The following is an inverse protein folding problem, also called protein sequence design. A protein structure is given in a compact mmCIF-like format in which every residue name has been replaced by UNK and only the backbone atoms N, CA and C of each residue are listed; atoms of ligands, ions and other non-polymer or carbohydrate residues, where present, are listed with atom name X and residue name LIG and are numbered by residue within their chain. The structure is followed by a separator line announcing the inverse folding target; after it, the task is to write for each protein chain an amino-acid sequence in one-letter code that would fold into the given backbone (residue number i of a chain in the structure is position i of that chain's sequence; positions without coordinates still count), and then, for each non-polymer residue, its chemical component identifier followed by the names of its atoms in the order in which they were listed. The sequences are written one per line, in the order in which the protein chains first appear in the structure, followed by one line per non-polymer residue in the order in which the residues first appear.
data_IF_540919674339
#
_entry.id   IF_540919674339
#
_cell.length_a   1.000
_cell.length_b   1.000
_cell.length_c   1.000
_cell.angle_alpha   90.00
_cell.angle_beta   90.00
_cell.angle_gamma   90.00
#
_symmetry.space_group_name_H-M   'P 1'
#
loop_
_entity.id
_entity.type
_entity.pdbx_description
1 polymer ?
#
# COMPACT_ATOMS: atom_id res chain seq x y z
N UNK A 1 -18.12 27.16 7.43
CA UNK A 1 -17.98 25.41 6.93
C UNK A 1 -16.52 25.71 6.51
N UNK A 2 -15.76 24.93 7.29
CA UNK A 2 -14.50 23.87 6.66
C UNK A 2 -14.73 23.56 5.16
N UNK A 3 -13.55 24.22 4.17
CA UNK A 3 -13.66 23.89 3.13
C UNK A 3 -13.17 22.65 3.20
N UNK A 4 -12.30 22.34 3.96
CA UNK A 4 -12.37 20.23 3.82
C UNK A 4 -13.75 19.34 3.74
N UNK A 5 -14.38 19.90 5.06
CA UNK A 5 -15.47 19.11 5.25
C UNK A 5 -16.94 19.29 4.03
N UNK A 6 -16.43 20.61 3.23
CA UNK A 6 -17.18 20.94 1.84
C UNK A 6 -16.78 20.14 0.31
N UNK A 7 -15.41 19.28 0.35
CA UNK A 7 -14.41 18.56 -0.41
C UNK A 7 -15.15 17.43 -0.21
N UNK A 8 -14.82 16.81 1.05
CA UNK A 8 -14.95 15.83 1.70
C UNK A 8 -16.53 15.31 1.48
N UNK A 9 -17.60 16.25 1.89
CA UNK A 9 -19.20 15.65 1.88
C UNK A 9 -19.53 15.69 0.16
N UNK A 10 -18.40 16.51 -1.06
CA UNK A 10 -19.11 16.85 -2.21
C UNK A 10 -17.94 15.24 -2.83
N UNK A 11 -16.99 14.57 -2.47
CA UNK A 11 -16.39 13.31 -2.99
C UNK A 11 -17.32 12.17 -2.63
N UNK A 12 -17.79 12.08 -1.22
CA UNK A 12 -18.54 11.28 -0.98
C UNK A 12 -19.04 10.94 -0.32
N UNK A 13 -20.65 12.05 -0.78
CA UNK A 13 -21.81 11.93 -0.80
C UNK A 13 -22.56 12.18 -2.76
N UNK A 14 -21.71 12.26 -3.55
CA UNK A 14 -21.86 13.02 -4.66
C UNK A 14 -21.29 11.96 -5.82
N UNK A 15 -19.60 11.86 -5.45
CA UNK A 15 -19.50 10.50 -6.37
C UNK A 15 -19.22 9.41 -5.60
N UNK A 16 -19.75 9.02 -4.82
CA UNK A 16 -19.63 7.24 -3.66
C UNK A 16 -18.86 6.36 -4.80
N UNK A 17 -19.94 6.10 -5.85
CA UNK A 17 -19.70 4.95 -6.83
C UNK A 17 -18.51 5.19 -7.22
N UNK A 18 -17.56 6.00 -7.77
CA UNK A 18 -16.06 6.20 -8.20
C UNK A 18 -15.07 6.51 -7.31
N UNK A 19 -15.12 5.77 -5.88
CA UNK A 19 -14.61 5.68 -4.37
C UNK A 19 -14.35 4.84 -4.12
N UNK A 20 -15.20 3.66 -4.46
CA UNK A 20 -15.98 2.49 -3.50
C UNK A 20 -15.00 1.71 -2.98
N UNK A 21 -13.67 1.42 -3.78
CA UNK A 21 -12.89 0.95 -3.37
C UNK A 21 -11.62 1.20 -2.34
N UNK A 22 -11.46 2.56 -2.61
CA UNK A 22 -10.26 3.96 -2.28
C UNK A 22 -11.15 4.34 -0.92
N UNK A 23 -12.52 4.17 -0.48
CA UNK A 23 -13.06 4.30 0.81
C UNK A 23 -12.68 3.58 1.73
N UNK A 24 -12.46 2.11 1.04
CA UNK A 24 -11.81 1.45 2.22
C UNK A 24 -10.13 1.59 2.53
N UNK A 25 -9.29 2.06 1.99
CA UNK A 25 -7.94 2.30 1.70
C UNK A 25 -8.14 3.39 2.83
N UNK A 26 -9.50 4.77 2.64
CA UNK A 26 -8.76 5.55 3.07
C UNK A 26 -9.42 5.74 4.89
N UNK A 27 -10.47 4.43 5.31
CA UNK A 27 -11.15 4.16 6.16
C UNK A 27 -9.86 3.38 6.81
N UNK A 28 -9.03 2.57 6.00
CA UNK A 28 -8.34 1.94 7.09
C UNK A 28 -6.79 2.80 7.99
N UNK A 29 -6.47 3.70 6.68
CA UNK A 29 -5.49 4.98 6.65
C UNK A 29 -5.87 6.10 7.94
N UNK A 30 -7.35 5.75 8.22
CA UNK A 30 -7.85 7.20 8.89
C UNK A 30 -7.90 6.17 10.72
N UNK A 31 -7.51 4.97 10.68
CA UNK A 31 -8.19 4.02 11.67
C UNK A 31 -7.43 4.93 13.23
N UNK A 32 -6.30 4.69 13.55
CA UNK A 32 -5.42 5.47 14.10
C UNK A 32 -5.90 7.00 14.29
N UNK A 33 -6.36 7.71 13.63
CA UNK A 33 -5.85 9.30 13.40
C UNK A 33 -7.12 10.00 14.38
N UNK A 34 -7.37 9.85 15.26
CA UNK A 34 -8.95 10.45 15.83
C UNK A 34 -8.27 12.24 16.49
N UNK A 35 -6.88 12.60 16.41
CA UNK A 35 -7.09 13.89 17.14
C UNK A 35 -7.22 15.29 15.63
N UNK A 36 -6.03 14.34 14.59
CA UNK A 36 -6.07 15.35 13.50
C UNK A 36 -6.80 15.47 12.45
N UNK A 37 -7.48 14.10 12.36
CA UNK A 37 -8.38 13.60 11.05
C UNK A 37 -10.05 13.44 11.69
N UNK A 38 -10.36 14.18 12.79
CA UNK A 38 -12.00 13.80 13.20
C UNK A 38 -12.60 14.57 12.10
N UNK A 39 -12.46 15.00 11.63
CA UNK A 39 -13.86 15.35 10.85
C UNK A 39 -13.82 14.71 9.37
N UNK A 40 -12.87 14.16 8.64
CA UNK A 40 -13.26 13.33 7.88
C UNK A 40 -13.62 11.84 8.18
N UNK A 41 -12.95 11.24 9.47
CA UNK A 41 -13.28 10.04 10.38
C UNK A 41 -14.60 10.26 10.47
N UNK A 42 -15.53 11.37 11.16
CA UNK A 42 -16.81 11.63 11.38
C UNK A 42 -17.66 11.48 9.90
N UNK A 43 -17.19 11.86 8.88
CA UNK A 43 -18.12 11.89 7.53
C UNK A 43 -17.26 10.75 7.20
N UNK A 44 -16.40 9.87 7.41
CA UNK A 44 -16.03 8.34 6.89
C UNK A 44 -17.75 7.54 7.27
N UNK A 45 -17.25 7.84 9.04
CA UNK A 45 -18.22 6.74 9.64
C UNK A 45 -19.81 7.19 9.66
N UNK A 46 -20.10 8.61 9.27
CA UNK A 46 -21.82 8.77 8.45
C UNK A 46 -22.24 7.76 7.18
N UNK A 47 -21.35 7.99 6.33
CA UNK A 47 -21.00 7.59 4.84
C UNK A 47 -21.66 5.61 4.65
N UNK A 48 -20.24 5.11 5.54
CA UNK A 48 -20.26 3.78 6.02
C UNK A 48 -20.92 3.50 7.02
N UNK A 49 -21.57 2.46 7.63
CA UNK A 49 -21.89 1.67 8.94
C UNK A 49 -20.76 2.16 9.22
N UNK A 50 -20.97 2.50 10.74
CA UNK A 50 -19.99 3.08 11.46
C UNK A 50 -18.76 1.64 12.27
N UNK A 51 -18.87 0.33 11.77
CA UNK A 51 -18.46 -0.55 12.25
C UNK A 51 -17.36 -1.65 10.89
N UNK A 52 -17.44 -0.31 9.82
CA UNK A 52 -16.38 -1.57 9.23
C UNK A 52 -14.96 -1.28 9.06
N UNK A 53 -14.24 -0.19 9.71
CA UNK A 53 -13.05 -0.50 10.13
C UNK A 53 -12.16 -1.21 11.02
N UNK A 54 -13.45 -0.80 12.30
CA UNK A 54 -12.77 -1.22 13.80
C UNK A 54 -12.94 -2.67 13.95
N UNK A 55 -13.95 -3.04 13.22
CA UNK A 55 -14.74 -4.52 13.42
C UNK A 55 -14.17 -5.41 12.27
N UNK A 56 -13.18 -5.04 11.36
CA UNK A 56 -12.60 -5.88 10.14
C UNK A 56 -12.28 -6.70 10.85
N UNK A 57 -12.39 -7.78 10.13
CA UNK A 57 -11.75 -9.48 10.71
C UNK A 57 -10.64 -9.43 10.36
N UNK A 58 -9.76 -9.67 11.55
CA UNK A 58 -8.19 -9.31 11.31
C UNK A 58 -7.20 -9.78 9.64
N UNK A 59 -7.75 -10.97 8.95
CA UNK A 59 -7.31 -11.20 7.81
C UNK A 59 -7.50 -9.98 6.86
N UNK A 60 -8.89 -9.42 7.06
CA UNK A 60 -9.22 -8.46 5.66
C UNK A 60 -8.29 -7.04 6.37
N UNK A 61 -7.88 -6.48 7.64
CA UNK A 61 -7.05 -5.49 7.82
C UNK A 61 -5.59 -6.04 7.04
N UNK A 62 -5.11 -7.14 7.80
CA UNK A 62 -3.57 -7.53 7.11
C UNK A 62 -3.62 -7.68 5.92
N UNK A 63 -4.66 -7.97 5.03
CA UNK A 63 -4.21 -7.93 3.49
C UNK A 63 -4.72 -6.65 2.94
N UNK A 64 -5.33 -6.04 3.77
CA UNK A 64 -5.60 -4.69 3.16
C UNK A 64 -3.87 -3.65 3.39
N UNK A 65 -3.51 -3.80 4.60
CA UNK A 65 -1.96 -3.14 5.13
C UNK A 65 -0.91 -3.51 3.91
N UNK A 66 -1.08 -5.25 3.68
CA UNK A 66 -0.13 -6.00 2.88
C UNK A 66 -0.40 -4.60 1.47
N UNK A 67 -1.81 -4.97 0.83
CA UNK A 67 -2.15 -4.23 -0.50
C UNK A 67 -1.57 -2.67 -0.57
N UNK A 68 -1.81 -2.07 0.32
CA UNK A 68 -1.70 -1.05 0.26
C UNK A 68 0.30 -0.29 0.95
N UNK A 69 0.78 -1.58 1.22
CA UNK A 69 2.42 -1.08 1.68
C UNK A 69 3.00 -1.32 -0.26
N UNK A 70 2.60 -2.48 -0.49
CA UNK A 70 3.15 -2.59 -1.58
C UNK A 70 2.87 -2.11 -2.93
N UNK A 71 1.43 -1.28 -3.14
CA UNK A 71 1.17 -0.73 -4.19
C UNK A 71 1.34 0.68 -3.83
N UNK A 72 1.91 1.30 -3.18
CA UNK A 72 1.79 2.62 -3.10
C UNK A 72 3.51 2.80 -2.75
N UNK A 73 3.92 4.01 -3.59
CA UNK A 73 4.92 4.61 -3.50
C UNK A 73 5.02 5.77 -2.90
N UNK A 74 4.13 6.50 -2.38
CA UNK A 74 3.93 7.42 -1.27
C UNK A 74 4.75 7.05 0.52
N UNK A 75 5.49 7.60 0.60
CA UNK A 75 5.81 7.32 2.36
C UNK A 75 5.03 7.58 3.11
N UNK A 76 4.23 8.91 2.84
CA UNK A 76 3.34 9.31 3.55
C UNK A 76 2.05 8.09 3.78
N UNK A 77 1.69 7.94 2.69
CA UNK A 77 0.58 6.40 2.95
C UNK A 77 0.93 5.30 3.08
N UNK A 78 2.49 5.45 3.25
CA UNK A 78 3.01 3.72 3.99
C UNK A 78 3.31 4.11 5.33
N UNK A 79 3.20 5.04 5.50
CA UNK A 79 3.57 5.70 7.20
C UNK A 79 2.37 5.37 7.87
N UNK A 80 1.48 5.93 7.33
CA UNK A 80 -0.23 6.23 7.62
C UNK A 80 -0.90 4.54 7.91
N UNK A 81 -0.20 3.91 6.89
CA UNK A 81 -0.72 2.44 6.55
C UNK A 81 0.21 1.61 8.10
N UNK A 82 1.15 1.97 8.15
CA UNK A 82 1.98 1.13 9.40
C UNK A 82 1.24 1.42 10.71
N UNK A 83 0.79 3.11 10.63
CA UNK A 83 0.23 3.29 12.20
C UNK A 83 -0.74 2.87 12.55
N UNK A 84 -1.83 2.61 11.33
CA UNK A 84 -2.93 1.82 11.24
C UNK A 84 -2.86 0.53 11.94
N UNK A 85 -1.97 -0.17 11.24
CA UNK A 85 -1.48 -1.27 11.68
C UNK A 85 -1.09 -1.67 12.88
N UNK A 86 -0.11 -1.15 13.16
CA UNK A 86 0.27 -0.89 14.96
C UNK A 86 -0.64 -0.78 15.41
N UNK A 87 -1.46 -0.53 15.81
CA UNK A 87 -2.81 -0.50 16.75
C UNK A 87 -3.50 -1.38 16.29
N UNK A 88 -4.00 -1.94 14.64
CA UNK A 88 -4.43 -3.22 14.46
C UNK A 88 -3.84 -4.46 15.65
N UNK A 89 -2.77 -4.39 15.39
CA UNK A 89 -1.40 -5.66 15.73
C UNK A 89 -1.72 -6.09 17.31
N UNK A 90 -1.59 -4.23 17.93
CA UNK A 90 -1.48 -4.46 19.34
C UNK A 90 -3.05 -4.61 19.88
N UNK A 91 -4.51 -4.64 19.23
CA UNK A 91 -5.84 -4.70 19.79
C UNK A 91 -5.91 -6.18 19.37
N UNK A 92 -4.96 -6.77 19.07
CA UNK A 92 -5.59 -8.22 18.41
C UNK A 92 -4.33 -9.55 18.71
N UNK A 93 -3.64 -8.98 19.09
CA UNK A 93 -2.09 -9.71 19.89
C UNK A 93 -2.58 -11.43 20.28
N UNK A 94 -3.42 -11.15 21.21
CA UNK A 94 -4.08 -12.93 21.51
C UNK A 94 -4.41 -13.62 20.17
N UNK A 95 -5.58 -12.93 19.60
CA UNK A 95 -6.11 -13.47 18.34
C UNK A 95 -4.82 -13.91 17.41
N UNK A 96 -4.14 -13.04 16.93
CA UNK A 96 -2.42 -12.98 15.45
C UNK A 96 -1.73 -14.30 16.65
N UNK A 97 -1.60 -14.56 17.49
CA UNK A 97 -0.46 -15.82 18.37
C UNK A 97 -1.13 -16.78 18.46
N UNK A 98 -2.51 -17.01 18.60
CA UNK A 98 -3.45 -18.35 18.28
C UNK A 98 -3.21 -18.78 16.80
N UNK A 99 -3.72 -17.64 16.09
CA UNK A 99 -3.71 -18.13 15.02
C UNK A 99 -1.68 -18.67 14.45
N UNK A 100 -0.90 -17.67 15.09
CA UNK A 100 0.36 -18.45 14.50
C UNK A 100 0.61 -19.40 15.55
N UNK A 101 0.34 -20.15 16.55
CA UNK A 101 0.45 -21.63 17.33
C UNK A 101 -0.28 -22.44 16.85
N UNK A 102 -1.26 -22.27 15.85
CA UNK A 102 -2.11 -23.54 15.50
C UNK A 102 -1.97 -24.03 14.59
N UNK A 103 -1.15 -23.43 13.63
CA UNK A 103 -1.00 -23.38 12.39
C UNK A 103 0.61 -24.03 11.87
N UNK A 104 0.50 -25.04 11.02
CA UNK A 104 1.71 -26.04 10.74
C UNK A 104 2.24 -25.00 9.58
N UNK A 105 1.45 -24.23 8.57
CA UNK A 105 2.07 -23.31 7.63
C UNK A 105 1.36 -22.01 8.17
N UNK A 106 2.03 -20.95 7.92
CA UNK A 106 1.62 -19.32 8.21
C UNK A 106 0.61 -19.63 7.16
N UNK A 107 -0.35 -18.74 7.46
CA UNK A 107 -1.51 -18.22 6.87
C UNK A 107 -0.72 -17.04 5.67
N UNK A 108 -1.29 -17.39 4.25
CA UNK A 108 -1.01 -16.53 3.65
C UNK A 108 -1.08 -15.12 3.50
N UNK A 109 -2.24 -14.32 4.23
CA UNK A 109 -2.12 -12.96 4.46
C UNK A 109 -1.26 -12.84 5.73
N UNK A 110 -0.67 -13.38 6.64
CA UNK A 110 0.34 -12.90 7.56
C UNK A 110 1.63 -12.85 6.61
N UNK A 111 1.77 -14.12 6.32
CA UNK A 111 2.87 -14.34 5.17
C UNK A 111 3.24 -13.01 4.20
N UNK A 112 2.27 -12.44 2.99
CA UNK A 112 2.17 -11.39 2.58
C UNK A 112 2.11 -10.19 3.35
N UNK A 113 1.78 -9.99 4.34
CA UNK A 113 2.00 -8.95 5.45
C UNK A 113 3.29 -8.82 5.59
N UNK A 114 4.06 -10.04 5.80
CA UNK A 114 5.92 -10.10 6.26
C UNK A 114 6.56 -9.61 5.19
N UNK A 115 6.26 -9.66 4.11
CA UNK A 115 6.53 -9.89 2.91
C UNK A 115 6.62 -7.99 2.72
N UNK A 116 5.09 -7.65 2.63
CA UNK A 116 5.31 -6.26 2.42
C UNK A 116 6.18 -5.30 3.70
N UNK A 117 6.39 -5.53 5.10
CA UNK A 117 7.32 -5.07 6.15
C UNK A 117 8.42 -5.44 5.55
N UNK A 118 8.85 -6.52 5.19
CA UNK A 118 10.40 -6.95 4.92
C UNK A 118 10.34 -5.79 3.34
N UNK A 119 9.33 -4.89 2.33
CA UNK A 119 9.91 -4.51 1.52
C UNK A 119 10.16 -2.97 2.26
N UNK A 120 9.12 -2.61 3.36
CA UNK A 120 9.04 -1.30 4.04
C UNK A 120 10.75 -1.12 5.06
N UNK A 121 11.01 -2.20 5.36
CA UNK A 121 12.18 -2.10 6.21
C UNK A 121 13.36 -1.44 5.22
N UNK A 122 13.70 -1.49 4.09
CA UNK A 122 14.38 -1.35 3.36
C UNK A 122 14.14 0.42 2.53
N UNK A 123 13.38 0.74 3.05
CA UNK A 123 12.85 2.24 2.23
C UNK A 123 13.43 3.39 2.51
N UNK A 124 13.32 4.33 1.62
CA UNK A 124 14.44 5.87 2.27
C UNK A 124 14.10 6.40 3.31
N UNK A 125 12.88 6.11 3.50
CA UNK A 125 12.03 6.68 4.73
C UNK A 125 12.39 6.18 5.74
N UNK A 126 12.85 7.20 6.78
CA UNK A 126 13.79 6.46 8.13
C UNK A 126 12.12 6.31 8.50
N UNK A 127 11.03 7.30 9.07
CA UNK A 127 10.06 6.53 9.84
C UNK A 127 9.40 5.43 8.83
N UNK A 128 9.14 5.13 7.63
CA UNK A 128 8.53 3.81 7.35
C UNK A 128 9.42 2.96 7.77
N UNK A 129 10.81 3.08 7.89
CA UNK A 129 11.65 1.78 8.13
C UNK A 129 11.49 1.05 9.68
N UNK A 130 11.75 2.30 10.44
CA UNK A 130 11.07 1.96 12.24
C UNK A 130 9.90 1.65 12.62
N UNK A 131 8.75 1.86 11.67
CA UNK A 131 7.32 1.68 11.88
C UNK A 131 7.26 -0.19 11.76
N UNK A 132 8.18 -0.33 10.30
CA UNK A 132 7.83 -1.52 9.65
C UNK A 132 8.75 -2.40 10.31
N UNK A 133 9.89 -1.99 11.18
CA UNK A 133 10.77 -2.68 11.88
C UNK A 133 9.98 -2.84 13.14
N UNK A 134 9.14 -2.00 13.63
CA UNK A 134 7.94 -1.60 14.79
C UNK A 134 6.81 -3.17 14.78
N UNK A 135 6.45 -2.87 13.75
CA UNK A 135 5.71 -4.18 13.12
C UNK A 135 6.06 -5.63 13.17
N UNK A 136 6.84 -5.58 12.35
CA UNK A 136 7.99 -6.96 12.58
C UNK A 136 7.92 -7.91 14.27
N UNK A 137 8.20 -6.75 14.94
CA UNK A 137 8.23 -6.77 16.26
C UNK A 137 7.03 -7.20 17.00
N UNK A 138 6.08 -6.71 16.50
CA UNK A 138 4.42 -6.82 17.50
C UNK A 138 4.20 -8.43 16.16
N UNK A 139 4.21 -8.60 15.26
CA UNK A 139 4.25 -9.93 14.62
C UNK A 139 4.80 -10.97 14.99
N UNK A 140 5.73 -10.89 16.12
CA UNK A 140 6.51 -11.83 16.50
C UNK A 140 7.27 -12.63 15.54
N UNK A 141 7.90 -13.51 16.36
CA UNK A 141 8.45 -15.06 15.28
C UNK A 141 7.70 -15.64 14.55
N UNK A 142 8.19 -15.53 13.47
CA UNK A 142 7.36 -16.74 12.13
C UNK A 142 9.02 -17.63 11.83
N UNK A 143 8.79 -18.89 11.94
CA UNK A 143 9.65 -19.73 11.67
C UNK A 143 9.65 -19.79 10.12
N UNK A 144 10.51 -19.25 9.27
CA UNK A 144 10.96 -19.33 8.40
C UNK A 144 10.39 -20.42 7.11
N UNK A 145 10.72 -21.68 7.87
CA UNK A 145 10.48 -23.14 7.42
C UNK A 145 8.60 -23.03 7.48
N UNK A 146 8.22 -22.64 8.26
CA UNK A 146 6.44 -22.49 7.95
C UNK A 146 5.72 -21.26 6.95
N UNK A 147 6.27 -20.77 6.59
CA UNK A 147 6.36 -19.73 5.85
C UNK A 147 5.76 -20.41 4.38
N UNK A 148 4.42 -20.15 3.76
CA UNK A 148 4.20 -20.98 2.08
C UNK A 148 5.71 -20.24 1.50
N UNK A 149 5.75 -21.36 0.87
CA UNK A 149 6.34 -20.82 -0.62
C UNK A 149 5.32 -19.78 -1.43
N UNK A 150 5.14 -18.14 -0.62
CA UNK A 150 4.95 -17.06 -1.58
C UNK A 150 5.43 -17.07 -2.68
N UNK A 151 5.18 -17.95 -3.94
CA UNK A 151 5.75 -17.20 -4.86
C UNK A 151 6.29 -15.97 -5.41
N UNK A 152 7.24 -15.54 -5.22
CA UNK A 152 7.69 -14.70 -5.62
C UNK A 152 7.95 -14.27 -7.00
N UNK A 153 7.54 -15.27 -7.59
CA UNK A 153 6.73 -15.28 -8.73
C UNK A 153 5.45 -14.46 -9.10
N UNK A 154 5.62 -13.16 -8.88
CA UNK A 154 5.07 -12.39 -9.73
C UNK A 154 5.91 -11.12 -9.26
N UNK A 155 6.85 -10.95 -10.28
CA UNK A 155 6.90 -9.32 -10.68
C UNK A 155 8.41 -9.26 -9.89
N UNK A 156 8.92 -10.28 -8.99
CA UNK A 156 10.19 -10.07 -8.86
C UNK A 156 11.08 -11.13 -9.67
N UNK A 157 11.11 -10.61 -11.19
CA UNK A 157 12.03 -11.04 -11.96
C UNK A 157 13.13 -11.05 -11.31
N UNK A 158 14.14 -11.65 -10.86
CA UNK A 158 15.49 -11.73 -10.89
C UNK A 158 15.92 -10.71 -12.08
N UNK A 159 16.16 -9.29 -11.46
CA UNK A 159 15.99 -8.35 -13.28
C UNK A 159 17.01 -8.89 -14.30
N UNK A 160 16.58 -9.75 -14.40
CA UNK A 160 17.34 -10.22 -16.12
C UNK A 160 17.77 -8.76 -16.41
N UNK A 161 19.13 -9.01 -15.91
CA UNK A 161 19.55 -7.73 -16.33
C UNK A 161 19.41 -7.23 -17.61
N UNK A 162 18.55 -6.32 -17.99
CA UNK A 162 17.88 -5.39 -18.69
C UNK A 162 19.06 -5.75 -20.31
N UNK A 163 18.99 -6.99 -20.60
CA UNK A 163 19.58 -7.33 -21.88
C UNK A 163 19.60 -5.92 -22.82
N UNK A 164 20.69 -5.11 -22.57
CA UNK A 164 21.24 -4.24 -23.23
C UNK A 164 19.87 -3.83 -24.58
N UNK A 165 18.24 -3.50 -23.81
CA UNK A 165 17.02 -3.47 -24.70
C UNK A 165 17.40 -2.80 -25.92
N UNK A 166 17.41 -4.00 -27.16
CA UNK A 166 17.55 -3.94 -28.32
C UNK A 166 16.67 -2.45 -28.87
N UNK A 167 17.10 -1.47 -29.02
CA UNK A 167 16.11 -0.17 -28.87
C UNK A 167 15.12 -0.06 -30.45
N UNK A 168 14.65 -1.70 -30.83
CA UNK A 168 13.39 -1.29 -31.67
C UNK A 168 12.31 -1.85 -30.60
N UNK A 169 11.67 -0.53 -31.24
CA UNK A 169 9.90 -0.23 -30.98
C UNK A 169 8.61 -1.22 -30.49
N UNK A 170 9.12 -2.29 -31.99
CA UNK A 170 8.36 -3.53 -32.15
C UNK A 170 8.53 -4.66 -31.05
N UNK A 171 9.53 -5.24 -30.43
CA UNK A 171 9.89 -5.85 -29.83
C UNK A 171 9.71 -5.50 -28.39
N UNK A 172 9.66 -4.63 -27.60
CA UNK A 172 10.00 -3.57 -26.70
C UNK A 172 8.74 -3.45 -25.87
N UNK A 173 7.69 -3.54 -26.72
CA UNK A 173 6.33 -2.86 -25.89
C UNK A 173 6.02 -3.04 -24.63
N UNK A 174 6.38 -4.45 -24.42
CA UNK A 174 5.72 -4.65 -23.01
C UNK A 174 6.80 -3.72 -21.67
N UNK A 175 8.41 -4.13 -22.51
CA UNK A 175 9.32 -3.01 -21.64
C UNK A 175 8.98 -1.87 -21.59
N UNK A 176 7.96 -1.38 -22.56
CA UNK A 176 7.73 0.34 -22.78
C UNK A 176 6.52 0.17 -21.27
N UNK A 177 5.54 -0.76 -21.64
CA UNK A 177 4.29 -0.24 -20.57
C UNK A 177 4.85 -0.57 -19.37
N UNK A 178 6.04 -2.31 -18.88
CA UNK A 178 6.43 -1.85 -17.84
C UNK A 178 7.03 -0.29 -17.19
N UNK A 179 7.59 0.32 -18.06
CA UNK A 179 8.39 1.63 -17.62
C UNK A 179 7.04 2.74 -17.41
N UNK A 180 6.37 2.24 -18.35
CA UNK A 180 4.82 3.02 -17.72
C UNK A 180 4.32 3.45 -16.69
N UNK A 181 4.11 1.89 -16.28
CA UNK A 181 3.47 2.01 -15.11
C UNK A 181 4.07 2.24 -13.93
N UNK A 182 5.49 1.97 -13.79
CA UNK A 182 6.47 2.73 -12.64
C UNK A 182 6.58 3.71 -13.07
N UNK A 183 6.41 4.97 -13.47
CA UNK A 183 6.87 5.93 -13.87
C UNK A 183 5.68 6.56 -13.56
N UNK A 184 4.76 6.27 -13.62
CA UNK A 184 3.27 6.32 -13.22
C UNK A 184 2.79 6.46 -12.44
N UNK A 185 3.51 5.41 -11.51
CA UNK A 185 3.47 4.92 -9.59
C UNK A 185 4.01 6.59 -9.11
N UNK A 186 5.40 6.57 -9.39
CA UNK A 186 6.67 8.12 -9.23
C UNK A 186 6.04 9.32 -9.44
N UNK A 187 4.94 9.23 -10.37
CA UNK A 187 4.45 10.44 -10.72
C UNK A 187 3.18 10.76 -9.51
N UNK A 188 2.55 9.57 -9.49
CA UNK A 188 1.38 9.78 -8.57
C UNK A 188 1.94 10.04 -6.96
N UNK A 189 3.19 9.71 -6.36
CA UNK A 189 3.86 9.60 -5.52
C UNK A 189 5.06 10.38 -5.24
N UNK A 190 4.46 12.16 -5.98
CA UNK A 190 5.68 12.80 -5.98
C UNK A 190 5.21 14.34 -5.05
N UNK A 191 6.27 14.32 -4.41
CA UNK A 191 6.53 15.07 -2.90
C UNK A 191 6.75 17.08 -3.59
N UNK A 192 6.83 17.00 -4.52
CA UNK A 192 7.81 18.39 -5.82
C UNK A 192 7.15 18.39 -7.14
N UNK A 193 7.26 19.88 -7.75
CA UNK A 193 6.89 19.63 -8.78
C UNK A 193 8.09 19.14 -9.68
N UNK A 194 9.23 19.24 -8.96
CA UNK A 194 10.43 18.73 -10.23
C UNK A 194 10.24 17.03 -10.44
N UNK A 195 10.38 16.51 -9.33
CA UNK A 195 10.00 14.97 -9.67
C UNK A 195 8.62 14.36 -10.34
N UNK A 196 7.62 15.63 -10.66
CA UNK A 196 6.39 14.71 -11.22
C UNK A 196 7.06 15.66 -12.84
N UNK A 197 7.39 16.69 -13.08
CA UNK A 197 7.72 17.11 -14.24
C UNK A 197 8.73 16.01 -14.72
N UNK A 198 9.92 15.75 -14.05
CA UNK A 198 10.90 14.47 -14.57
C UNK A 198 10.02 13.71 -14.96
N UNK A 199 9.10 12.84 -14.13
CA UNK A 199 8.16 11.72 -14.47
C UNK A 199 7.41 12.15 -15.82
N UNK A 200 6.78 12.92 -15.75
CA UNK A 200 6.27 13.59 -17.07
C UNK A 200 6.97 13.69 -18.42
N UNK A 201 7.85 14.41 -18.21
CA UNK A 201 8.99 14.52 -19.57
C UNK A 201 9.19 12.61 -19.61
N UNK A 202 9.75 12.14 -18.83
CA UNK A 202 9.99 10.59 -19.09
C UNK A 202 8.92 10.05 -20.07
N UNK A 203 7.90 9.93 -19.44
CA UNK A 203 6.74 9.47 -19.98
C UNK A 203 6.25 9.73 -21.27
N UNK A 204 6.44 10.61 -21.73
CA UNK A 204 6.69 11.43 -23.01
C UNK A 204 7.48 10.88 -24.05
N UNK A 205 8.81 11.11 -23.44
CA UNK A 205 9.99 10.64 -24.38
C UNK A 205 9.88 8.66 -25.03
N UNK A 206 9.23 8.31 -23.44
CA UNK A 206 9.01 6.75 -23.28
C UNK A 206 7.92 6.46 -24.51
N UNK A 207 6.50 7.50 -24.43
CA UNK A 207 5.83 7.14 -25.44
C UNK A 207 5.90 7.91 -26.98
N UNK A 208 7.04 8.41 -27.41
CA UNK A 208 7.35 9.33 -28.16
C UNK A 208 8.48 8.43 -29.13
N UNK A 209 9.05 7.24 -27.88
CA UNK A 209 9.76 6.24 -28.38
C UNK A 209 9.54 5.12 -29.10
N UNK A 210 7.61 5.11 -28.38
CA UNK A 210 7.03 3.78 -28.89
C UNK A 210 5.93 4.03 -30.48
N UNK A 211 6.38 5.32 -30.80
CA UNK A 211 5.14 6.14 -31.34
C UNK A 211 3.96 5.88 -31.51
N UNK A 212 3.32 6.19 -30.03
CA UNK A 212 2.37 6.21 -29.08
C UNK A 212 1.83 7.90 -28.82
#
# INVERSE_FOLDING_TARGET
MDYNESILNFLFEQRAALVGDELDALAFLLLEGEQQCRAPVALLRRLRRPDACADWPLETALARCSALLLGSESADIRRRCLVSLSGVLRRRDVELARRLADADVVDGTVARLHVALMHCVRAGDESVRLLAASALGQLGALDPGRLPALDHRSEVEVPQPLLYADFSADYNSRFGATVLVELAKYMTAATDGFLYDACSCTIQEVLNFFNC
#
